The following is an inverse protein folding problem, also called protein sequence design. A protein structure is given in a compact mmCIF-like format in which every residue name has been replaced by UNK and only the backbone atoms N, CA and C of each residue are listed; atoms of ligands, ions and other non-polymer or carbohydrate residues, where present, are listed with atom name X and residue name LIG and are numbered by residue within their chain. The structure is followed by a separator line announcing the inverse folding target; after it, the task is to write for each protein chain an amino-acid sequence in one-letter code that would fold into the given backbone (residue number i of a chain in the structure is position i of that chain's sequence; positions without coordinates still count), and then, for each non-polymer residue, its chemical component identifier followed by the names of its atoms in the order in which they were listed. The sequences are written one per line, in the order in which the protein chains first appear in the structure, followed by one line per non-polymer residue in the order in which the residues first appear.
data_IF_068867498995
#
_entry.id   IF_068867498995
#
_cell.length_a   1.000
_cell.length_b   1.000
_cell.length_c   1.000
_cell.angle_alpha   90.00
_cell.angle_beta   90.00
_cell.angle_gamma   90.00
#
_symmetry.space_group_name_H-M   'P 1'
#
loop_
_entity.id
_entity.type
_entity.pdbx_description
1 polymer ?
#
# COMPACT_ATOMS: atom_id res chain seq x y z
N UNK A 1 -4.43 23.29 -37.73
CA UNK A 1 -5.43 22.99 -36.30
C UNK A 1 -4.17 23.35 -35.51
N UNK A 2 -5.08 24.48 -34.59
CA UNK A 2 -4.21 25.37 -33.76
C UNK A 2 -4.44 24.64 -32.84
N UNK A 3 -3.38 24.26 -31.86
CA UNK A 3 -3.64 23.76 -29.93
C UNK A 3 -4.01 24.90 -29.48
N UNK A 4 -5.48 25.05 -28.92
CA UNK A 4 -5.99 25.60 -27.99
C UNK A 4 -4.93 25.73 -26.68
N UNK A 5 -4.20 26.81 -26.78
CA UNK A 5 -3.85 27.32 -25.23
C UNK A 5 -4.46 27.19 -24.24
N UNK A 6 -4.71 25.83 -23.50
CA UNK A 6 -5.15 26.20 -22.09
C UNK A 6 -4.65 26.50 -21.08
N UNK A 7 -4.66 28.24 -20.58
CA UNK A 7 -4.20 28.50 -19.20
C UNK A 7 -5.08 27.93 -17.90
N UNK A 8 -4.53 27.21 -17.62
CA UNK A 8 -4.77 26.29 -16.57
C UNK A 8 -4.67 27.20 -15.15
N UNK A 9 -5.45 28.27 -14.41
CA UNK A 9 -5.03 28.87 -13.53
C UNK A 9 -5.80 27.68 -12.13
N UNK A 10 -4.56 27.56 -11.20
CA UNK A 10 -4.31 27.26 -10.17
C UNK A 10 -4.67 28.51 -8.66
N UNK A 11 -5.71 27.47 -8.06
CA UNK A 11 -6.33 28.53 -6.92
C UNK A 11 -5.37 28.25 -5.65
N UNK A 12 -5.57 28.56 -4.72
CA UNK A 12 -5.20 28.18 -3.51
C UNK A 12 -5.92 28.48 -2.54
N UNK A 13 -6.53 28.07 -1.55
CA UNK A 13 -6.84 28.71 -0.20
C UNK A 13 -6.25 27.72 0.97
N UNK A 14 -6.68 28.22 1.84
CA UNK A 14 -5.46 28.55 3.26
C UNK A 14 -6.57 28.27 3.90
N UNK A 15 -6.87 27.52 4.59
CA UNK A 15 -8.11 27.09 6.02
C UNK A 15 -7.13 26.65 7.14
N UNK A 16 -7.61 28.07 7.83
CA UNK A 16 -7.15 28.65 8.84
C UNK A 16 -7.88 27.54 10.51
N UNK A 17 -7.65 27.90 11.20
CA UNK A 17 -8.38 27.12 12.41
C UNK A 17 -9.45 28.37 12.46
N UNK A 18 -11.33 27.86 12.76
CA UNK A 18 -12.30 28.91 12.84
C UNK A 18 -12.61 28.59 11.21
N UNK A 19 -12.64 27.33 10.25
CA UNK A 19 -12.86 27.38 9.37
C UNK A 19 -13.75 25.92 9.79
N UNK A 20 -15.20 25.71 8.51
CA UNK A 20 -15.99 25.36 9.37
C UNK A 20 -15.11 23.48 8.45
N UNK A 21 -14.21 23.53 7.59
CA UNK A 21 -13.28 22.35 6.75
C UNK A 21 -12.52 22.18 7.91
N UNK A 22 -12.06 22.80 8.65
CA UNK A 22 -10.83 22.51 9.21
C UNK A 22 -10.69 21.04 10.21
N UNK A 23 -11.45 21.06 11.08
CA UNK A 23 -11.63 19.79 11.95
C UNK A 23 -11.27 18.53 10.72
N UNK A 24 -12.03 18.60 9.72
CA UNK A 24 -11.37 17.72 8.90
C UNK A 24 -10.51 17.32 8.40
N UNK A 25 -9.73 18.31 7.79
CA UNK A 25 -8.37 18.25 7.61
C UNK A 25 -7.40 18.03 8.34
N UNK A 26 -7.87 18.67 9.86
CA UNK A 26 -6.97 18.26 10.74
C UNK A 26 -7.19 16.47 11.03
N UNK A 27 -8.18 16.27 11.17
CA UNK A 27 -8.45 14.75 11.47
C UNK A 27 -8.07 13.99 10.20
N UNK A 28 -7.87 14.36 9.03
CA UNK A 28 -7.20 13.60 8.09
C UNK A 28 -5.18 14.20 8.15
N UNK A 29 -5.04 14.60 8.71
CA UNK A 29 -3.80 15.06 9.14
C UNK A 29 -3.16 13.90 9.83
N UNK A 30 -4.01 13.93 10.68
CA UNK A 30 -3.80 12.79 12.31
C UNK A 30 -3.69 11.52 11.42
N UNK A 31 -4.82 10.76 10.79
CA UNK A 31 -4.90 9.78 10.80
C UNK A 31 -4.07 9.43 8.97
N UNK A 32 -3.55 10.34 8.72
CA UNK A 32 -2.31 10.38 7.69
C UNK A 32 -0.93 9.84 8.43
N UNK A 33 -0.76 10.56 9.27
CA UNK A 33 0.38 10.35 10.68
C UNK A 33 0.46 8.75 11.60
N UNK A 34 -0.84 8.50 11.55
CA UNK A 34 -1.42 7.05 12.06
C UNK A 34 -0.73 6.14 11.12
N UNK A 35 -1.06 6.32 10.49
CA UNK A 35 -1.35 4.85 8.65
C UNK A 35 0.17 5.07 8.40
N UNK A 36 1.16 6.34 8.49
CA UNK A 36 2.48 6.66 8.33
C UNK A 36 3.46 5.57 9.31
N UNK A 37 3.06 6.28 10.41
CA UNK A 37 3.53 5.17 11.35
C UNK A 37 3.41 3.82 11.37
N UNK A 38 2.17 3.45 11.92
CA UNK A 38 2.07 2.24 11.19
C UNK A 38 2.84 1.35 10.31
N UNK A 39 2.67 2.01 8.78
CA UNK A 39 3.49 1.21 7.41
C UNK A 39 4.67 1.45 7.48
N UNK A 40 5.64 2.31 8.56
CA UNK A 40 6.72 2.09 8.72
C UNK A 40 7.47 0.86 10.14
N UNK A 41 6.04 0.98 10.90
CA UNK A 41 6.76 -0.57 12.04
C UNK A 41 6.21 -1.59 10.94
N UNK A 42 5.12 -2.16 10.18
CA UNK A 42 5.55 -3.28 9.34
C UNK A 42 6.65 -3.32 8.76
N UNK A 43 7.37 -2.68 7.78
CA UNK A 43 8.29 -2.69 7.47
C UNK A 43 9.45 -2.76 8.06
N UNK A 44 9.41 -2.18 9.22
CA UNK A 44 10.53 -2.22 10.29
C UNK A 44 10.26 -3.79 11.30
N UNK A 45 8.99 -4.36 11.37
CA UNK A 45 9.22 -5.22 12.33
C UNK A 45 9.49 -6.79 11.48
N UNK A 46 9.22 -6.40 10.08
CA UNK A 46 9.23 -7.67 9.22
C UNK A 46 11.41 -7.63 8.80
N UNK A 47 11.87 -6.64 8.70
CA UNK A 47 13.02 -5.95 8.46
C UNK A 47 14.08 -6.66 9.37
N UNK A 48 13.59 -6.10 10.72
CA UNK A 48 14.60 -6.49 12.12
C UNK A 48 13.88 -8.04 12.14
N UNK A 49 13.27 -8.66 12.05
CA UNK A 49 13.14 -9.95 12.23
C UNK A 49 13.63 -11.01 11.06
N UNK A 50 13.98 -10.81 9.81
CA UNK A 50 14.57 -11.33 9.16
C UNK A 50 16.42 -10.96 9.29
N UNK A 51 16.74 -10.04 9.67
CA UNK A 51 18.26 -9.90 9.81
C UNK A 51 18.69 -9.79 11.32
N UNK A 52 17.58 -10.20 12.31
CA UNK A 52 18.15 -10.01 13.51
C UNK A 52 18.34 -11.86 13.70
N UNK A 53 19.68 -12.08 14.25
CA UNK A 53 20.02 -13.87 14.82
C UNK A 53 19.69 -13.74 16.04
N UNK A 54 18.83 -13.31 16.57
CA UNK A 54 18.94 -13.24 18.09
C UNK A 54 17.05 -13.77 18.55
N UNK A 55 16.59 -13.64 19.46
CA UNK A 55 15.24 -14.34 19.52
C UNK A 55 14.04 -13.80 19.47
N UNK A 56 13.22 -13.07 18.53
CA UNK A 56 12.48 -12.28 18.09
C UNK A 56 11.68 -11.99 18.94
N UNK A 57 11.42 -10.61 18.90
CA UNK A 57 10.87 -9.80 19.77
C UNK A 57 9.13 -10.37 19.54
N UNK A 58 8.30 -10.26 20.71
CA UNK A 58 6.68 -10.20 20.67
C UNK A 58 6.17 -9.53 19.34
N UNK A 59 6.60 -8.42 19.39
CA UNK A 59 6.33 -7.35 18.18
C UNK A 59 6.47 -7.82 17.06
N UNK A 60 7.79 -8.86 16.65
CA UNK A 60 8.15 -9.33 15.79
C UNK A 60 7.73 -10.47 15.11
N UNK A 61 7.16 -10.96 16.15
CA UNK A 61 6.42 -12.35 15.83
C UNK A 61 5.09 -12.13 15.30
N UNK A 62 4.22 -11.23 16.30
CA UNK A 62 2.97 -10.58 15.74
C UNK A 62 2.82 -10.22 14.50
N UNK A 63 3.91 -9.06 13.95
CA UNK A 63 3.79 -9.19 12.84
C UNK A 63 3.67 -9.97 11.78
N UNK A 64 5.06 -11.15 12.02
CA UNK A 64 4.71 -12.15 11.11
C UNK A 64 3.45 -13.34 10.87
N UNK A 65 3.32 -13.39 12.13
CA UNK A 65 1.88 -14.07 12.57
C UNK A 65 0.91 -13.45 11.69
N UNK A 66 0.58 -12.16 11.76
CA UNK A 66 -0.43 -11.35 11.00
C UNK A 66 0.06 -11.74 9.36
N UNK A 67 0.68 -11.50 8.89
CA UNK A 67 1.00 -11.88 7.48
C UNK A 67 0.86 -13.52 6.95
N UNK A 68 1.39 -14.23 7.61
CA UNK A 68 1.00 -15.80 7.37
C UNK A 68 0.00 -16.14 8.02
N UNK A 69 -1.37 -15.46 8.67
CA UNK A 69 -2.90 -15.91 8.56
C UNK A 69 -3.19 -14.78 7.67
N UNK A 70 -2.91 -14.37 6.70
CA UNK A 70 -3.07 -13.51 5.91
C UNK A 70 -2.99 -13.68 4.55
N UNK A 71 -1.72 -14.08 4.22
CA UNK A 71 -1.01 -14.48 2.86
C UNK A 71 -2.18 -15.42 2.15
N UNK A 72 -2.64 -16.15 2.42
CA UNK A 72 -3.55 -17.35 1.61
C UNK A 72 -4.20 -16.78 1.30
N UNK A 73 -5.24 -15.83 2.32
CA UNK A 73 -6.50 -14.87 1.58
C UNK A 73 -6.26 -14.15 0.55
N UNK A 74 -4.80 -12.78 0.96
CA UNK A 74 -4.33 -12.45 -0.26
C UNK A 74 -4.29 -13.20 -1.36
N UNK A 75 -3.66 -14.55 -1.73
CA UNK A 75 -3.37 -15.07 -2.69
C UNK A 75 -4.66 -15.08 -3.18
N UNK A 76 -5.26 -15.59 -2.96
CA UNK A 76 -6.70 -16.54 -3.28
C UNK A 76 -7.52 -14.99 -3.90
N UNK A 77 -7.05 -13.92 -3.46
CA UNK A 77 -8.26 -12.35 -3.75
C UNK A 77 -7.51 -12.06 -5.11
N UNK A 78 -5.88 -12.33 -5.47
CA UNK A 78 -4.77 -12.06 -5.98
C UNK A 78 -5.47 -12.86 -7.59
N UNK A 79 -5.62 -14.65 -7.11
CA UNK A 79 -5.89 -15.74 -8.33
C UNK A 79 -7.39 -15.10 -8.87
N UNK A 80 -8.56 -14.71 -7.67
CA UNK A 80 -10.05 -14.37 -8.54
C UNK A 80 -9.64 -13.30 -9.28
N UNK A 81 -8.71 -12.30 -9.32
CA UNK A 81 -8.58 -11.18 -10.15
C UNK A 81 -7.61 -11.31 -11.21
N UNK A 82 -7.11 -12.44 -10.89
CA UNK A 82 -5.97 -12.79 -11.84
C UNK A 82 -7.15 -13.47 -13.38
N UNK A 83 -7.92 -14.56 -12.57
CA UNK A 83 -9.23 -15.01 -13.78
C UNK A 83 -10.32 -14.64 -14.40
N UNK A 84 -10.68 -13.39 -13.63
CA UNK A 84 -11.02 -12.22 -14.13
C UNK A 84 -10.74 -11.09 -15.16
N UNK A 85 -9.64 -11.62 -15.11
CA UNK A 85 -8.50 -10.79 -16.42
C UNK A 85 -8.12 -11.70 -17.54
N UNK A 86 -8.07 -13.06 -17.09
CA UNK A 86 -8.04 -14.05 -18.37
C UNK A 86 -9.13 -14.42 -19.15
N UNK A 87 -10.36 -14.14 -18.24
CA UNK A 87 -11.66 -14.12 -19.15
C UNK A 87 -11.82 -12.93 -20.18
N UNK A 88 -11.37 -11.98 -19.46
CA UNK A 88 -11.73 -10.73 -20.40
C UNK A 88 -11.18 -10.84 -21.22
N UNK A 89 -9.55 -10.98 -21.40
CA UNK A 89 -8.12 -10.90 -22.73
C UNK A 89 -8.50 -12.23 -23.54
N UNK A 90 -9.05 -13.53 -22.92
CA UNK A 90 -9.47 -14.25 -23.94
C UNK A 90 -10.61 -14.01 -24.96
N UNK A 91 -11.25 -12.95 -24.63
CA UNK A 91 -12.65 -12.40 -25.40
C UNK A 91 -11.83 -11.70 -26.21
N UNK A 92 -10.94 -11.45 -26.23
CA UNK A 92 -10.04 -9.70 -27.58
C UNK A 92 -9.80 -11.09 -28.55
N UNK A 93 -9.37 -10.16 -29.74
CA UNK A 93 -8.33 -10.84 -30.82
C UNK A 93 -7.42 -11.49 -30.42
N UNK A 94 -7.12 -12.50 -31.10
CA UNK A 94 -5.83 -12.96 -30.84
C UNK A 94 -4.31 -12.42 -31.05
N UNK A 95 -4.97 -11.40 -31.82
CA UNK A 95 -3.41 -10.59 -32.18
C UNK A 95 -3.14 -8.99 -31.06
N UNK A 96 -4.70 -9.12 -30.24
CA UNK A 96 -4.37 -7.89 -29.10
C UNK A 96 -4.14 -8.77 -27.62
N UNK A 97 -4.41 -10.34 -27.89
CA UNK A 97 -4.38 -10.95 -26.65
C UNK A 97 -3.11 -9.96 -25.99
N UNK A 98 -3.23 -10.16 -24.85
CA UNK A 98 -1.62 -9.59 -23.84
C UNK A 98 -1.65 -11.29 -22.72
N UNK A 99 0.02 -11.51 -22.54
CA UNK A 99 0.25 -12.00 -21.78
C UNK A 99 -0.20 -11.58 -19.84
N UNK A 100 -1.13 -12.16 -19.38
CA UNK A 100 -1.16 -11.68 -18.17
C UNK A 100 -0.70 -12.70 -17.05
N UNK A 101 0.35 -12.14 -16.04
CA UNK A 101 1.13 -12.95 -15.60
C UNK A 101 0.52 -12.68 -14.20
N UNK A 102 0.70 -13.73 -13.24
CA UNK A 102 -0.17 -13.76 -11.87
C UNK A 102 0.71 -13.42 -10.85
N UNK A 103 0.29 -12.16 -10.09
CA UNK A 103 1.01 -11.74 -9.26
C UNK A 103 0.57 -11.94 -7.53
N UNK A 104 1.12 -12.94 -7.18
CA UNK A 104 1.22 -13.57 -5.85
C UNK A 104 2.26 -12.87 -4.83
N UNK A 105 1.76 -13.36 -3.87
CA UNK A 105 2.70 -12.56 -2.59
C UNK A 105 3.33 -14.15 -1.77
N UNK A 106 4.94 -13.64 -1.76
CA UNK A 106 5.39 -15.03 -1.40
C UNK A 106 5.65 -14.60 0.22
N UNK A 107 5.92 -15.09 1.54
CA UNK A 107 6.34 -14.67 2.94
C UNK A 107 7.36 -13.86 3.00
N UNK A 108 7.14 -13.04 3.58
CA UNK A 108 8.96 -12.38 3.60
C UNK A 108 10.11 -13.02 3.73
N UNK A 109 11.41 -13.21 2.65
CA UNK A 109 12.45 -13.55 3.79
C UNK A 109 13.44 -12.81 2.95
N UNK A 110 15.00 -13.31 4.10
CA UNK A 110 16.10 -12.51 3.93
C UNK A 110 16.39 -11.32 2.12
N UNK A 111 15.85 -12.58 1.54
CA UNK A 111 16.03 -12.04 -0.21
C UNK A 111 14.92 -10.84 -0.53
N UNK A 112 14.03 -11.34 -0.24
CA UNK A 112 12.78 -10.31 -0.36
C UNK A 112 12.36 -9.95 1.11
N UNK A 113 12.85 -9.09 1.71
CA UNK A 113 12.73 -8.77 2.84
C UNK A 113 11.73 -7.10 2.86
N UNK A 114 11.91 -6.51 1.93
CA UNK A 114 11.21 -5.87 1.93
C UNK A 114 10.01 -5.81 1.50
N UNK A 115 9.21 -5.05 2.66
CA UNK A 115 7.49 -5.36 1.76
C UNK A 115 7.30 -3.86 0.75
N UNK A 116 7.09 -4.28 -0.61
CA UNK A 116 6.57 -3.35 -1.29
C UNK A 116 5.08 -2.97 -1.40
N UNK A 117 4.83 -1.50 -1.94
CA UNK A 117 3.46 -0.80 -2.10
C UNK A 117 2.13 -2.15 -1.94
N UNK A 118 2.39 -2.68 -2.90
CA UNK A 118 1.40 -3.86 -3.44
C UNK A 118 1.27 -4.75 -2.47
N UNK A 119 2.36 -4.93 -1.87
CA UNK A 119 1.60 -6.28 -0.61
C UNK A 119 1.11 -5.31 0.57
N UNK A 120 1.49 -4.30 1.18
CA UNK A 120 1.11 -3.50 2.51
C UNK A 120 -0.43 -3.18 1.82
N UNK A 121 -0.72 -2.77 0.24
CA UNK A 121 -2.07 -2.62 0.40
C UNK A 121 -2.87 -3.61 0.40
N UNK A 122 -2.26 -4.58 0.28
CA UNK A 122 -3.55 -5.70 0.02
C UNK A 122 -3.72 -6.31 1.35
N UNK A 123 -2.17 -6.10 2.28
CA UNK A 123 -2.21 -6.79 3.57
C UNK A 123 -3.57 -6.14 4.62
N UNK A 124 -3.14 -4.47 4.06
CA UNK A 124 -3.81 -3.59 5.01
C UNK A 124 -5.72 -3.71 4.45
N UNK A 125 -5.83 -3.77 3.91
CA UNK A 125 -7.48 -4.35 2.77
C UNK A 125 -7.78 -5.56 3.64
N UNK A 126 -6.76 -6.67 3.88
CA UNK A 126 -7.10 -8.13 3.89
C UNK A 126 -8.00 -8.11 5.37
N UNK A 127 -6.43 -7.53 6.12
CA UNK A 127 -6.46 -7.61 8.00
C UNK A 127 -7.66 -6.12 8.19
N UNK A 128 -8.48 -5.45 7.49
CA UNK A 128 -9.25 -4.43 7.74
C UNK A 128 -8.57 -3.31 8.99
N UNK A 129 -7.15 -3.15 8.29
CA UNK A 129 -6.17 -2.06 9.41
C UNK A 129 -7.05 -0.53 9.78
N UNK A 130 -7.18 -0.31 10.93
CA UNK A 130 -8.32 0.70 11.42
C UNK A 130 -7.53 2.06 10.29
N UNK A 131 -6.34 2.29 10.40
CA UNK A 131 -5.78 3.69 9.84
C UNK A 131 -5.77 3.84 8.52
N UNK A 132 -5.65 2.14 8.22
CA UNK A 132 -5.67 2.15 6.24
C UNK A 132 -7.26 2.55 5.90
N UNK A 133 -8.49 2.65 6.66
CA UNK A 133 -9.83 2.78 6.70
C UNK A 133 -10.01 4.27 7.17
N UNK A 134 -9.57 4.73 8.07
CA UNK A 134 -9.60 5.98 8.84
C UNK A 134 -9.64 7.10 7.78
N UNK A 135 -9.07 6.62 6.60
CA UNK A 135 -8.81 8.21 5.34
C UNK A 135 -9.83 7.52 3.88
N UNK A 136 -9.80 8.80 3.36
CA UNK A 136 -10.20 7.82 1.79
C UNK A 136 -8.91 7.54 1.06
N UNK A 137 -9.87 6.39 0.22
CA UNK A 137 -9.16 5.44 -0.72
C UNK A 137 -7.73 6.60 -1.85
N UNK A 138 -7.58 7.93 -1.89
CA UNK A 138 -6.44 8.25 -2.79
C UNK A 138 -5.81 8.50 -1.43
N UNK A 139 -6.18 8.43 -0.39
CA UNK A 139 -5.30 9.52 0.42
C UNK A 139 -4.23 8.23 1.35
N UNK A 140 -4.64 7.51 1.42
CA UNK A 140 -4.09 6.29 2.28
C UNK A 140 -3.46 5.70 1.01
N UNK A 141 -3.22 5.03 -0.15
CA UNK A 141 -2.85 5.03 -0.74
C UNK A 141 -1.51 5.71 -1.15
N UNK A 142 -1.55 6.69 -1.24
CA UNK A 142 -0.55 7.99 -1.40
C UNK A 142 0.73 7.62 0.03
N UNK A 143 -0.33 7.59 1.20
CA UNK A 143 0.54 8.01 2.20
C UNK A 143 1.37 6.49 2.65
N UNK A 144 0.87 5.53 1.92
CA UNK A 144 1.65 3.78 1.75
C UNK A 144 2.43 4.21 0.98
N UNK A 145 2.38 4.64 0.01
CA UNK A 145 3.71 5.00 -1.29
C UNK A 145 4.31 5.73 -0.91
N UNK A 146 4.44 6.65 -0.02
CA UNK A 146 5.04 7.81 0.18
C UNK A 146 6.17 7.29 1.16
N UNK A 147 5.69 6.56 2.08
CA UNK A 147 6.72 5.52 3.27
C UNK A 147 7.30 4.53 2.58
N UNK A 148 6.67 3.48 1.32
CA UNK A 148 7.28 2.60 0.76
C UNK A 148 8.45 3.25 -0.02
N UNK A 149 8.24 4.52 -0.38
CA UNK A 149 9.25 5.30 -1.37
C UNK A 149 10.37 5.30 -0.41
N UNK A 150 10.30 6.24 0.37
CA UNK A 150 11.21 6.70 1.30
C UNK A 150 11.97 5.57 2.51
N UNK A 151 11.57 4.49 2.60
CA UNK A 151 11.48 2.91 3.19
C UNK A 151 12.62 2.34 2.30
N UNK A 152 12.50 2.14 0.85
CA UNK A 152 13.64 2.01 -0.32
C UNK A 152 14.78 2.45 0.01
N UNK A 153 14.53 3.61 -0.25
CA UNK A 153 15.74 5.04 -0.11
C UNK A 153 16.60 4.29 1.32
N UNK A 154 16.40 4.15 2.23
CA UNK A 154 16.58 3.85 3.30
C UNK A 154 17.36 2.39 3.57
N UNK A 155 17.04 1.50 3.24
CA UNK A 155 17.60 0.27 3.63
C UNK A 155 18.21 -0.67 1.74
N UNK A 156 18.34 0.35 0.93
CA UNK A 156 19.14 0.37 -0.31
C UNK A 156 20.34 0.95 0.11
N UNK A 157 20.77 1.55 1.32
CA UNK A 157 22.12 2.74 1.59
C UNK A 157 22.99 1.73 2.45
#
# INVERSE_FOLDING_TARGET
MEKLNKEYRTYQINIKNGHRMYSYFDELCLNSNNLNNTTNFFIRQVYTALYNEGILQPLQQEVLKVILDNIDIMNANQRKAFLKKLEKEQLKPKDEQKEIKENLFDFPSKEKSFLGYNFLDCLFKTMKQKDYYSLPGQINQQVVQNVVQTGRVFLQA
#
